data_IF_809589011982
#
_entry.id   IF_809589011982
#
_cell.length_a   1.000
_cell.length_b   1.000
_cell.length_c   1.000
_cell.angle_alpha   90.00
_cell.angle_beta   90.00
_cell.angle_gamma   90.00
#
_symmetry.space_group_name_H-M   'P 1'
#
loop_
_entity.id
_entity.type
_entity.pdbx_description
1 polymer ?
#
# COMPACT_ATOMS: atom_id res chain seq x y z
N UNK A 1 8.86 39.04 -15.82
CA UNK A 1 9.11 37.80 -15.38
C UNK A 1 8.63 37.36 -14.78
N UNK A 2 8.21 36.18 -15.46
CA UNK A 2 7.17 34.96 -15.83
C UNK A 2 7.98 33.88 -14.50
N UNK A 3 7.25 33.64 -13.56
CA UNK A 3 7.06 32.81 -12.40
C UNK A 3 7.18 31.29 -13.19
N UNK A 4 8.24 30.43 -13.49
CA UNK A 4 7.87 28.87 -13.61
C UNK A 4 6.89 28.25 -12.61
N UNK A 5 6.18 27.68 -12.79
CA UNK A 5 5.05 27.06 -12.14
C UNK A 5 6.14 25.55 -12.01
N UNK A 6 6.57 25.59 -10.92
CA UNK A 6 7.19 24.30 -9.73
C UNK A 6 6.36 23.21 -10.23
N UNK A 7 6.50 22.11 -11.29
CA UNK A 7 5.33 21.36 -10.77
C UNK A 7 5.46 20.38 -9.98
N UNK A 8 4.08 20.03 -9.10
CA UNK A 8 4.13 19.37 -8.47
C UNK A 8 4.96 18.32 -7.95
N UNK A 9 6.04 18.36 -7.13
CA UNK A 9 6.64 17.04 -6.92
C UNK A 9 5.47 16.08 -5.81
N UNK A 10 4.78 15.37 -6.92
CA UNK A 10 4.08 14.32 -6.23
C UNK A 10 5.36 13.13 -6.23
N UNK A 11 4.86 12.54 -4.70
CA UNK A 11 5.68 11.30 -4.37
C UNK A 11 4.89 10.22 -5.14
N UNK A 12 5.72 9.25 -5.20
CA UNK A 12 4.87 8.17 -6.10
C UNK A 12 5.39 6.90 -6.02
N UNK A 13 4.84 5.80 -5.05
CA UNK A 13 5.18 4.96 -4.59
C UNK A 13 4.74 3.55 -5.41
N UNK A 14 5.02 2.77 -5.67
CA UNK A 14 5.08 1.41 -5.99
C UNK A 14 5.30 0.35 -5.10
N UNK A 15 4.28 -0.75 -4.43
CA UNK A 15 4.20 -1.78 -4.25
C UNK A 15 4.08 -3.24 -4.52
N UNK A 16 5.03 -4.26 -4.18
CA UNK A 16 5.10 -5.36 -5.17
C UNK A 16 4.76 -5.99 -4.27
N UNK A 17 4.10 -7.26 -3.67
CA UNK A 17 3.51 -7.82 -2.48
C UNK A 17 4.50 -9.64 -3.57
N UNK A 18 4.73 -10.14 -2.14
CA UNK A 18 4.98 -11.39 -2.39
C UNK A 18 4.86 -12.28 -0.82
N UNK A 19 4.35 -13.72 -1.06
CA UNK A 19 4.08 -14.60 -0.42
C UNK A 19 5.75 -14.74 0.90
N UNK A 20 5.77 -14.69 1.69
CA UNK A 20 7.11 -15.52 2.54
C UNK A 20 7.35 -16.35 2.49
N UNK A 21 8.35 -17.25 2.48
CA UNK A 21 8.84 -19.01 2.98
C UNK A 21 7.74 -19.14 4.09
N UNK A 22 7.86 -18.73 4.48
CA UNK A 22 8.04 -19.40 6.50
C UNK A 22 5.89 -19.05 6.50
N UNK A 23 5.26 -18.11 5.61
CA UNK A 23 4.01 -18.12 5.57
C UNK A 23 3.13 -18.92 4.52
N UNK A 24 4.05 -19.20 3.41
CA UNK A 24 3.70 -20.21 2.74
C UNK A 24 3.74 -22.19 3.74
N UNK A 25 4.95 -22.71 4.28
CA UNK A 25 5.42 -23.20 4.95
C UNK A 25 4.49 -23.33 6.07
N UNK A 26 3.66 -22.38 6.97
CA UNK A 26 2.98 -22.22 7.86
C UNK A 26 1.27 -22.63 7.07
N UNK A 27 1.25 -22.09 6.14
CA UNK A 27 -0.29 -22.10 5.63
C UNK A 27 -0.17 -23.84 4.92
N UNK A 28 0.71 -24.45 4.43
CA UNK A 28 0.85 -25.26 3.62
C UNK A 28 0.43 -26.26 5.54
N UNK A 29 1.36 -26.72 6.21
CA UNK A 29 1.37 -27.27 7.36
C UNK A 29 0.06 -27.48 8.10
N UNK A 30 -0.98 -26.04 8.33
CA UNK A 30 -1.71 -25.70 8.78
C UNK A 30 -3.12 -26.80 8.49
N UNK A 31 -3.27 -26.31 6.64
CA UNK A 31 -4.09 -27.23 6.06
C UNK A 31 -3.82 -28.49 5.99
N UNK A 32 -2.54 -29.17 6.05
CA UNK A 32 -2.40 -30.58 5.94
C UNK A 32 -2.67 -31.24 7.41
N UNK A 33 -3.03 -30.17 8.52
CA UNK A 33 -3.08 -30.67 9.43
C UNK A 33 -4.78 -30.74 9.77
N UNK A 34 -5.18 -29.49 9.14
CA UNK A 34 -6.82 -29.70 9.67
C UNK A 34 -7.13 -30.51 8.09
N UNK A 35 -6.71 -30.59 7.18
CA UNK A 35 -7.48 -31.88 6.15
C UNK A 35 -7.42 -33.43 6.66
N UNK A 36 -6.21 -33.86 7.35
CA UNK A 36 -5.71 -34.77 8.02
C UNK A 36 -6.26 -35.45 9.35
N UNK A 37 -7.30 -34.01 9.88
CA UNK A 37 -7.68 -34.59 11.56
C UNK A 37 -8.70 -35.47 11.10
N UNK A 38 -9.81 -35.21 9.93
CA UNK A 38 -11.35 -36.07 9.53
C UNK A 38 -10.44 -37.16 9.24
N UNK A 39 -9.16 -37.70 8.46
CA UNK A 39 -9.00 -39.26 8.16
C UNK A 39 -8.36 -40.15 9.41
N UNK A 40 -7.74 -39.08 10.06
CA UNK A 40 -7.22 -39.62 11.36
C UNK A 40 -8.14 -40.19 12.87
N UNK A 41 -9.28 -39.43 12.73
CA UNK A 41 -10.33 -39.80 13.19
C UNK A 41 -11.24 -41.37 12.85
N UNK A 42 -10.89 -41.48 11.92
CA UNK A 42 -11.36 -42.78 11.29
C UNK A 42 -10.18 -43.73 11.43
N UNK A 43 -8.88 -43.40 11.43
CA UNK A 43 -8.03 -44.81 11.81
C UNK A 43 -7.93 -44.86 12.83
N UNK A 44 -7.68 -43.81 13.72
CA UNK A 44 -7.60 -44.56 15.07
C UNK A 44 -9.07 -45.15 15.99
N UNK A 45 -10.41 -44.53 15.33
CA UNK A 45 -11.80 -45.41 15.64
C UNK A 45 -11.21 -47.09 15.13
N UNK A 46 -11.11 -47.10 13.53
CA UNK A 46 -11.13 -48.37 13.48
C UNK A 46 -10.04 -49.20 14.10
N UNK A 47 -8.92 -48.95 15.02
CA UNK A 47 -7.52 -48.91 15.33
C UNK A 47 -8.10 -49.47 16.96
N UNK A 48 -9.69 -48.75 17.31
CA UNK A 48 -10.07 -49.43 18.66
C UNK A 48 -9.36 -48.50 20.06
N UNK A 49 -8.81 -47.28 19.39
CA UNK A 49 -8.34 -46.31 20.57
C UNK A 49 -9.45 -45.99 21.51
N UNK A 50 -9.19 -45.75 22.74
CA UNK A 50 -10.28 -45.28 23.50
C UNK A 50 -10.84 -44.26 23.32
N UNK A 51 -11.69 -43.79 23.21
CA UNK A 51 -12.43 -42.11 23.12
C UNK A 51 -11.34 -41.04 23.41
N UNK A 52 -11.38 -40.74 24.56
CA UNK A 52 -10.14 -39.98 25.20
C UNK A 52 -8.85 -39.70 24.64
N UNK A 53 -8.08 -40.61 23.68
CA UNK A 53 -6.79 -40.92 22.92
C UNK A 53 -7.37 -40.17 21.55
N UNK A 54 -8.67 -40.74 21.16
CA UNK A 54 -8.76 -40.01 19.91
C UNK A 54 -9.28 -38.49 19.68
N UNK A 55 -10.10 -38.11 20.93
CA UNK A 55 -10.05 -36.87 21.41
C UNK A 55 -9.00 -36.16 21.12
N UNK A 56 -8.15 -36.16 22.56
CA UNK A 56 -7.16 -35.59 22.84
C UNK A 56 -6.34 -34.92 21.61
N UNK A 57 -5.93 -36.33 20.31
CA UNK A 57 -4.75 -36.42 19.22
C UNK A 57 -5.74 -35.21 17.88
N UNK A 58 -6.80 -35.98 17.87
CA UNK A 58 -7.55 -35.01 17.26
C UNK A 58 -7.95 -33.45 17.29
N UNK A 59 -7.93 -33.28 18.52
CA UNK A 59 -7.91 -32.37 19.15
C UNK A 59 -6.58 -31.67 19.43
N UNK A 60 -5.61 -32.12 18.98
CA UNK A 60 -4.26 -31.24 18.91
C UNK A 60 -3.82 -30.64 17.46
N UNK A 61 -4.16 -31.79 16.57
CA UNK A 61 -4.16 -31.25 15.29
C UNK A 61 -4.90 -30.52 14.97
N UNK A 62 -6.21 -30.28 15.39
CA UNK A 62 -7.39 -28.74 15.03
C UNK A 62 -6.75 -27.69 15.64
N UNK A 63 -6.52 -27.89 16.79
CA UNK A 63 -6.18 -27.03 17.98
C UNK A 63 -5.18 -26.34 17.42
N UNK A 64 -3.50 -27.29 17.24
CA UNK A 64 -2.37 -26.95 15.94
C UNK A 64 -2.72 -25.92 15.29
N UNK A 65 -3.36 -26.54 13.83
CA UNK A 65 -3.81 -25.85 12.50
C UNK A 65 -4.31 -24.75 13.24
N UNK A 66 -5.25 -24.04 14.13
CA UNK A 66 -5.78 -23.31 14.47
C UNK A 66 -4.79 -21.87 14.74
N UNK A 67 -3.70 -22.37 15.94
CA UNK A 67 -2.62 -21.97 16.86
C UNK A 67 -2.25 -21.45 15.33
N UNK A 68 -1.33 -22.33 14.40
CA UNK A 68 -0.83 -21.96 12.96
C UNK A 68 -1.37 -20.66 12.30
N UNK A 69 -2.40 -20.81 12.27
CA UNK A 69 -2.98 -19.83 10.97
C UNK A 69 -3.12 -18.09 12.15
N UNK A 70 -3.10 -18.75 13.58
CA UNK A 70 -3.62 -17.33 14.63
C UNK A 70 -1.96 -16.52 15.13
N UNK A 71 -1.07 -17.52 14.80
CA UNK A 71 0.26 -17.49 15.77
C UNK A 71 1.32 -16.96 14.53
N UNK A 72 0.68 -15.67 13.86
CA UNK A 72 1.83 -14.86 12.96
C UNK A 72 1.35 -14.00 12.99
N UNK A 73 2.32 -12.69 12.48
CA UNK A 73 2.00 -11.15 11.37
C UNK A 73 0.74 -11.80 10.99
N UNK A 74 -0.35 -10.45 11.12
CA UNK A 74 -1.96 -11.20 10.60
C UNK A 74 -1.39 -11.34 8.88
N UNK A 75 -2.06 -12.89 8.62
CA UNK A 75 -2.28 -12.70 6.98
C UNK A 75 -2.74 -11.68 6.44
N UNK A 76 -2.78 -10.15 6.70
CA UNK A 76 -2.99 -9.15 6.00
C UNK A 76 -2.02 -8.48 5.92
N UNK A 77 -0.82 -8.40 6.52
CA UNK A 77 0.24 -7.68 6.13
C UNK A 77 1.63 -8.53 5.42
N UNK A 78 1.10 -8.75 3.66
CA UNK A 78 1.84 -9.36 2.88
C UNK A 78 3.36 -8.65 2.45
N UNK A 79 4.28 -9.39 3.09
CA UNK A 79 5.84 -8.83 2.59
C UNK A 79 6.19 -8.11 1.42
N UNK A 80 5.90 -7.16 1.21
CA UNK A 80 6.42 -6.68 -0.37
C UNK A 80 7.80 -5.73 -0.46
N UNK A 81 8.26 -5.61 -1.38
CA UNK A 81 8.98 -4.75 -2.10
C UNK A 81 8.87 -2.98 -2.63
N UNK A 82 9.26 -2.22 -2.18
CA UNK A 82 8.45 -1.25 -2.65
C UNK A 82 9.71 -0.40 -3.78
N UNK A 83 9.15 0.40 -4.51
CA UNK A 83 10.01 1.69 -5.32
C UNK A 83 9.59 2.66 -5.66
N UNK A 84 9.83 3.89 -5.25
CA UNK A 84 9.61 5.06 -5.57
C UNK A 84 10.30 6.14 -5.87
N UNK A 85 9.94 7.21 -6.20
CA UNK A 85 10.48 8.45 -6.81
C UNK A 85 9.64 9.57 -6.06
N UNK A 86 10.91 10.23 -5.30
CA UNK A 86 10.30 11.88 -4.66
C UNK A 86 11.46 12.50 -4.72
N UNK A 87 10.99 13.68 -5.17
CA UNK A 87 11.86 14.64 -5.17
C UNK A 87 13.10 14.51 -6.13
N UNK A 88 13.51 13.71 -7.49
CA UNK A 88 14.38 13.31 -8.05
C UNK A 88 15.34 12.41 -6.85
N UNK A 89 14.76 11.60 -6.18
CA UNK A 89 15.36 10.43 -5.30
C UNK A 89 14.14 9.05 -5.68
N UNK A 90 15.06 8.28 -6.10
CA UNK A 90 14.18 6.53 -6.28
C UNK A 90 14.52 6.20 -4.27
N UNK A 91 13.63 5.60 -4.38
CA UNK A 91 13.35 4.98 -2.68
C UNK A 91 13.15 3.38 -3.10
N UNK A 92 14.07 2.49 -2.75
CA UNK A 92 14.13 1.13 -2.87
C UNK A 92 14.37 0.42 -1.67
N UNK A 93 13.14 -0.66 -1.61
CA UNK A 93 13.32 -1.20 0.54
C UNK A 93 12.14 -2.12 0.29
N UNK A 94 12.05 -3.01 1.35
CA UNK A 94 11.07 -4.01 1.47
C UNK A 94 10.38 -3.50 2.55
N UNK A 95 9.30 -3.56 2.32
CA UNK A 95 8.16 -4.11 3.87
C UNK A 95 8.61 -5.87 4.53
N UNK A 96 9.10 -6.10 5.38
CA UNK A 96 9.01 -7.39 5.82
C UNK A 96 8.62 -7.18 7.12
N UNK A 97 7.66 -7.80 7.64
CA UNK A 97 6.47 -7.98 8.33
C UNK A 97 7.67 -8.18 9.40
N UNK A 98 8.20 -7.74 10.39
CA UNK A 98 9.01 -8.26 11.61
C UNK A 98 10.53 -8.42 11.49
N UNK A 99 10.75 -7.71 10.61
CA UNK A 99 12.29 -7.07 11.08
C UNK A 99 12.43 -5.83 11.26
N UNK A 100 13.26 -5.24 12.04
CA UNK A 100 13.65 -4.19 12.24
C UNK A 100 14.47 -3.21 11.37
N UNK A 101 14.85 -4.13 10.61
CA UNK A 101 16.41 -3.81 9.43
C UNK A 101 15.64 -3.17 8.12
N UNK A 102 14.34 -3.13 8.36
CA UNK A 102 13.56 -2.19 7.06
C UNK A 102 13.57 -0.88 6.46
N UNK A 103 14.76 -0.57 6.21
CA UNK A 103 15.67 0.60 6.18
C UNK A 103 15.33 0.84 4.47
N UNK A 104 14.32 1.97 4.21
CA UNK A 104 14.47 1.63 2.56
C UNK A 104 15.93 2.73 2.10
N UNK A 105 15.96 2.64 1.17
CA UNK A 105 17.41 3.14 0.07
C UNK A 105 16.93 3.87 -0.08
N UNK A 106 17.79 5.29 0.30
CA UNK A 106 17.59 6.50 -0.81
C UNK A 106 18.74 6.48 -1.93
N UNK A 107 18.44 7.17 -2.87
CA UNK A 107 19.31 6.94 -4.07
C UNK A 107 19.05 8.49 -5.30
N UNK A 108 19.76 9.38 -5.27
CA UNK A 108 19.44 10.61 -6.13
C UNK A 108 19.09 10.05 -7.14
N UNK A 109 18.30 10.97 -8.27
CA UNK A 109 17.81 10.56 -9.68
C UNK A 109 18.68 10.62 -10.33
N UNK A 110 19.89 11.92 -10.22
CA UNK A 110 21.18 11.80 -10.90
C UNK A 110 21.96 10.94 -10.80
N UNK A 111 22.19 10.23 -10.52
CA UNK A 111 22.85 9.14 -9.83
C UNK A 111 22.51 7.81 -10.76
N UNK A 112 21.45 8.01 -11.43
CA UNK A 112 20.84 6.68 -12.46
C UNK A 112 21.40 6.85 -14.04
N UNK A 113 22.60 5.57 -13.79
CA UNK A 113 22.89 5.42 -15.31
C UNK A 113 22.15 4.95 -16.45
N UNK A 114 21.52 3.46 -15.85
CA UNK A 114 20.93 3.47 -16.98
C UNK A 114 19.58 2.29 -16.06
N UNK A 115 18.67 2.41 -16.89
CA UNK A 115 17.14 1.71 -16.75
C UNK A 115 16.75 0.21 -17.69
N UNK A 116 16.74 -0.96 -17.11
CA UNK A 116 15.72 -1.78 -18.47
C UNK A 116 14.89 -2.40 -17.51
N UNK A 117 14.07 -3.21 -17.99
CA UNK A 117 12.66 -3.83 -18.07
C UNK A 117 12.98 -4.85 -18.66
N UNK A 118 13.44 -5.95 -17.93
CA UNK A 118 13.75 -7.11 -19.12
C UNK A 118 12.31 -8.12 -19.31
N UNK A 119 12.21 -8.91 -20.43
CA UNK A 119 10.79 -8.82 -21.30
C UNK A 119 10.18 -10.22 -20.23
N UNK A 120 11.09 -10.91 -19.63
CA UNK A 120 10.87 -11.76 -19.07
C UNK A 120 11.00 -11.50 -17.59
N UNK A 121 9.57 -12.52 -17.10
CA UNK A 121 8.92 -11.69 -15.13
C UNK A 121 10.65 -12.75 -14.30
N UNK A 122 10.43 -12.61 -13.47
CA UNK A 122 11.55 -13.65 -12.83
C UNK A 122 10.92 -14.98 -12.20
N UNK A 123 11.79 -15.72 -12.30
CA UNK A 123 11.71 -17.33 -12.20
C UNK A 123 11.53 -17.97 -10.80
N UNK A 124 12.12 -16.80 -10.28
CA UNK A 124 12.19 -16.88 -8.65
C UNK A 124 11.84 -15.97 -7.90
N UNK A 125 11.73 -16.05 -6.75
CA UNK A 125 11.59 -14.25 -5.35
C UNK A 125 12.98 -14.68 -4.91
N UNK A 126 13.66 -13.26 -4.80
CA UNK A 126 15.36 -13.51 -4.35
C UNK A 126 14.10 -11.61 -3.46
N UNK A 127 14.95 -12.02 -1.94
CA UNK A 127 14.72 -10.53 -1.73
C UNK A 127 15.70 -10.37 -0.40
N UNK A 128 16.75 -9.93 -1.19
CA UNK A 128 18.51 -9.79 -0.82
C UNK A 128 18.44 -7.96 -1.11
N UNK A 129 18.15 -7.41 0.65
CA UNK A 129 19.02 -5.72 0.26
C UNK A 129 20.16 -5.88 0.18
N UNK A 130 21.44 -6.75 0.87
CA UNK A 130 22.90 -6.45 0.89
C UNK A 130 23.13 -6.63 -0.47
N UNK A 131 22.44 -8.19 -1.38
CA UNK A 131 23.24 -8.30 -2.57
C UNK A 131 22.29 -7.36 -3.87
N UNK A 132 21.21 -6.56 -3.27
CA UNK A 132 20.18 -5.66 -4.31
C UNK A 132 19.45 -6.31 -5.32
N UNK A 133 19.04 -7.36 -4.86
CA UNK A 133 18.36 -8.34 -5.48
C UNK A 133 17.01 -8.39 -4.54
N UNK A 134 15.68 -7.77 -5.42
CA UNK A 134 14.54 -7.69 -4.93
C UNK A 134 13.56 -7.86 -5.85
N UNK A 135 13.36 -8.94 -6.25
CA UNK A 135 12.88 -9.78 -7.60
C UNK A 135 11.62 -10.76 -6.82
N UNK A 136 10.99 -10.94 -7.45
CA UNK A 136 9.46 -11.87 -6.90
C UNK A 136 9.14 -12.54 -8.00
N UNK A 137 8.86 -13.75 -7.73
CA UNK A 137 8.46 -14.80 -8.86
C UNK A 137 7.54 -14.42 -9.35
N UNK A 138 7.21 -14.53 -10.92
CA UNK A 138 6.11 -14.34 -11.71
C UNK A 138 5.80 -12.81 -11.35
N UNK A 139 6.42 -11.98 -11.67
CA UNK A 139 6.43 -10.25 -11.37
C UNK A 139 7.57 -9.88 -12.21
N UNK A 140 7.90 -9.01 -12.67
CA UNK A 140 8.44 -8.10 -13.64
C UNK A 140 9.48 -7.20 -12.86
N UNK A 141 10.30 -7.23 -13.01
CA UNK A 141 11.41 -6.54 -12.09
C UNK A 141 12.08 -4.83 -13.32
N UNK A 142 12.61 -4.07 -12.61
CA UNK A 142 13.51 -3.52 -13.08
C UNK A 142 14.82 -3.27 -12.79
N UNK A 143 15.72 -2.79 -13.65
CA UNK A 143 17.28 -3.09 -13.33
C UNK A 143 17.95 -1.67 -13.42
N UNK A 144 17.81 -1.22 -12.23
CA UNK A 144 18.34 0.12 -11.77
C UNK A 144 19.78 0.21 -11.95
N UNK A 145 20.62 0.61 -13.14
CA UNK A 145 22.13 0.69 -12.70
C UNK A 145 22.39 2.53 -12.12
N UNK A 146 22.97 2.18 -11.18
CA UNK A 146 23.64 4.22 -10.69
C UNK A 146 24.83 4.01 -11.13
N UNK A 147 25.64 5.71 -11.03
CA UNK A 147 27.23 5.49 -11.16
C UNK A 147 27.94 5.36 -10.43
N UNK A 148 28.23 4.85 -9.46
CA UNK A 148 28.62 3.90 -8.66
C UNK A 148 29.02 2.44 -8.63
N UNK A 149 27.95 2.23 -10.25
CA UNK A 149 28.25 1.02 -10.82
C UNK A 149 27.26 -0.16 -9.68
N UNK A 150 26.62 0.38 -8.66
CA UNK A 150 25.69 -0.20 -8.50
C UNK A 150 24.35 -0.62 -8.81
N UNK A 151 23.71 -2.13 -9.10
CA UNK A 151 22.76 -2.35 -9.84
C UNK A 151 21.82 -2.87 -8.64
N UNK A 152 20.40 -2.42 -8.97
CA UNK A 152 19.68 -2.71 -8.35
C UNK A 152 18.37 -3.63 -9.12
N UNK A 153 17.99 -4.57 -8.70
CA UNK A 153 16.68 -5.56 -9.33
C UNK A 153 15.63 -6.00 -8.03
N UNK A 154 14.14 -4.91 -8.91
CA UNK A 154 13.12 -4.22 -7.92
C UNK A 154 12.06 -4.61 -8.17
N UNK A 155 11.35 -5.48 -8.53
CA UNK A 155 10.12 -6.05 -8.09
C UNK A 155 9.27 -5.18 -9.11
N UNK A 156 8.26 -5.31 -9.85
CA UNK A 156 7.33 -4.00 -10.34
C UNK A 156 6.08 -4.23 -10.83
N UNK A 157 4.62 -3.83 -10.66
CA UNK A 157 3.76 -4.36 -10.63
C UNK A 157 3.58 -3.92 -12.34
N UNK A 158 3.14 -4.69 -13.11
CA UNK A 158 2.99 -4.61 -14.78
C UNK A 158 1.46 -3.36 -14.94
N UNK A 159 0.97 -3.84 -14.02
CA UNK A 159 -1.10 -3.69 -14.04
C UNK A 159 -0.54 -2.47 -12.90
N UNK A 160 0.14 -1.69 -12.57
CA UNK A 160 0.16 -0.65 -11.54
C UNK A 160 0.14 0.56 -12.46
N UNK A 161 -0.88 1.21 -12.59
CA UNK A 161 -0.34 2.70 -13.09
C UNK A 161 0.68 3.61 -12.29
N UNK A 162 0.76 3.49 -11.21
CA UNK A 162 1.93 4.21 -10.56
C UNK A 162 3.04 3.78 -10.90
N UNK A 163 3.18 2.59 -11.03
CA UNK A 163 4.56 2.05 -11.44
C UNK A 163 5.03 2.42 -13.02
N UNK A 164 4.08 2.39 -13.59
CA UNK A 164 3.84 2.55 -15.14
C UNK A 164 4.84 3.95 -14.95
N UNK A 165 4.04 5.31 -14.46
CA UNK A 165 4.96 6.68 -14.02
C UNK A 165 6.16 7.06 -13.79
N UNK A 166 6.23 5.77 -13.01
CA UNK A 166 7.68 5.90 -12.16
C UNK A 166 8.57 5.44 -13.00
N UNK A 167 8.19 4.60 -14.09
CA UNK A 167 9.58 3.89 -15.11
C UNK A 167 9.27 4.72 -16.01
N UNK A 168 8.44 5.32 -16.44
CA UNK A 168 8.60 7.04 -17.43
C UNK A 168 9.23 7.71 -16.90
N UNK A 169 9.14 8.82 -15.67
CA UNK A 169 10.21 9.28 -15.06
C UNK A 169 11.67 9.01 -15.03
N UNK A 170 11.76 7.65 -14.57
CA UNK A 170 13.08 7.28 -14.50
C UNK A 170 14.04 7.03 -16.08
N UNK A 171 13.06 6.86 -17.38
CA UNK A 171 13.36 6.97 -18.42
C UNK A 171 13.90 8.26 -18.56
N UNK A 172 13.01 9.10 -18.41
CA UNK A 172 12.83 10.53 -18.83
C UNK A 172 14.40 11.32 -18.46
N UNK A 173 14.57 11.17 -17.01
CA UNK A 173 15.82 11.60 -16.14
C UNK A 173 17.16 10.83 -16.64
N UNK A 174 17.12 9.33 -17.65
CA UNK A 174 18.25 8.89 -18.03
C UNK A 174 19.12 9.85 -18.86
N UNK A 175 20.39 9.97 -18.69
CA UNK A 175 21.48 10.87 -19.93
C UNK A 175 21.31 10.25 -21.17
N UNK A 176 20.85 11.28 -21.63
CA UNK A 176 21.06 10.90 -23.34
C UNK A 176 19.38 10.39 -23.88
N UNK A 177 18.63 10.57 -23.81
CA UNK A 177 16.81 10.36 -24.35
C UNK A 177 16.40 11.73 -24.69
N UNK A 178 16.50 11.67 -26.25
CA UNK A 178 15.92 13.48 -26.43
C UNK A 178 14.91 12.95 -25.99
N UNK A 179 14.60 14.31 -25.66
CA UNK A 179 13.08 14.90 -25.08
C UNK A 179 12.58 15.11 -26.90
N UNK A 180 11.22 14.14 -26.58
CA UNK A 180 10.12 14.71 -27.80
C UNK A 180 9.63 15.27 -27.89
N UNK A 181 9.32 16.63 -28.14
CA UNK A 181 9.15 17.67 -28.02
C UNK A 181 8.31 17.86 -29.65
N UNK A 182 7.17 17.44 -29.60
CA UNK A 182 5.86 18.24 -30.47
C UNK A 182 6.52 18.18 -31.90
N UNK A 183 5.74 16.74 -33.15
CA UNK A 183 5.36 17.26 -34.06
C UNK A 183 3.86 16.45 -34.36
N UNK A 184 2.82 16.94 -34.54
CA UNK A 184 1.34 16.58 -34.90
C UNK A 184 1.42 16.81 -36.13
N UNK A 185 0.87 15.83 -37.20
CA UNK A 185 0.56 16.05 -38.61
C UNK A 185 0.96 16.49 -39.51
N UNK A 186 1.34 15.95 -40.50
CA UNK A 186 0.14 15.68 -41.97
C UNK A 186 1.30 14.68 -42.84
N UNK A 187 0.31 13.91 -43.68
CA UNK A 187 0.79 12.82 -44.57
C UNK A 187 0.86 12.91 -46.13
N UNK A 188 1.50 12.25 -46.88
CA UNK A 188 1.54 11.97 -48.06
C UNK A 188 2.66 10.70 -48.51
N UNK A 189 1.33 9.88 -49.05
CA UNK A 189 1.87 8.78 -50.02
C UNK A 189 3.12 8.26 -50.70
N UNK A 190 3.27 7.30 -50.55
CA UNK A 190 4.57 6.41 -51.40
C UNK A 190 4.68 6.74 -52.74
N UNK A 191 5.00 5.65 -53.68
CA UNK A 191 6.32 4.55 -53.34
C UNK A 191 7.29 4.57 -54.08
N UNK A 192 8.57 3.84 -53.92
CA UNK A 192 9.18 2.84 -54.99
C UNK A 192 10.65 2.03 -53.77
N UNK A 193 10.39 1.15 -53.63
CA UNK A 193 10.54 -0.42 -54.83
C UNK A 193 12.04 -0.54 -54.71
N UNK A 194 12.11 -2.21 -54.39
CA UNK A 194 12.98 -3.38 -54.44
C UNK A 194 14.58 -3.32 -55.22
N UNK A 195 15.13 -3.93 -54.07
CA UNK A 195 16.05 -4.70 -54.71
C UNK A 195 16.75 -5.30 -53.53
N UNK A 196 16.85 -6.31 -52.97
CA UNK A 196 17.31 -7.78 -52.80
C UNK A 196 19.23 -7.80 -52.94
N UNK A 197 19.50 -8.09 -52.24
CA UNK A 197 20.33 -9.45 -51.69
C UNK A 197 22.40 -9.38 -52.25
N UNK A 198 22.37 -10.66 -51.16
CA UNK A 198 24.04 -10.84 -51.60
C UNK A 198 25.33 -10.38 -51.63
N UNK A 199 26.53 -10.87 -50.76
CA UNK A 199 27.87 -10.79 -51.37
C UNK A 199 28.87 -10.19 -50.50
N UNK A 200 29.61 -11.19 -49.20
CA UNK A 200 30.82 -11.18 -49.38
C UNK A 200 31.71 -11.90 -50.49
N UNK A 201 33.24 -11.82 -50.40
CA UNK A 201 33.84 -11.35 -48.79
C UNK A 201 35.23 -10.65 -49.59
N UNK A 202 36.25 -10.98 -48.99
CA UNK A 202 37.68 -10.30 -49.27
C UNK A 202 38.16 -9.49 -49.08
N UNK A 203 39.09 -8.63 -48.38
CA UNK A 203 40.15 -9.08 -48.29
C UNK A 203 40.93 -7.84 -47.34
N UNK A 204 42.14 -8.59 -46.51
CA UNK A 204 42.93 -8.28 -45.39
C UNK A 204 43.89 -7.61 -45.91
N UNK A 205 45.49 -6.94 -45.90
CA UNK A 205 45.72 -7.34 -45.04
C UNK A 205 46.62 -5.74 -44.15
N UNK A 206 46.68 -6.14 -43.00
CA UNK A 206 47.85 -6.02 -41.97
C UNK A 206 48.64 -4.52 -42.25
N UNK A 207 49.43 -3.90 -41.05
CA UNK A 207 50.37 -3.30 -40.72
C UNK A 207 50.31 -2.47 -39.13
N UNK A 208 50.85 -3.35 -38.09
CA UNK A 208 52.08 -3.09 -37.52
C UNK A 208 51.88 -2.16 -36.16
N UNK A 209 51.91 -2.79 -35.08
CA UNK A 209 52.49 -2.18 -33.63
C UNK A 209 53.92 -1.95 -33.24
N UNK A 210 54.64 -1.04 -32.93
CA UNK A 210 54.56 -1.85 -31.22
C UNK A 210 54.12 -0.97 -30.48
N UNK A 211 53.96 -1.36 -28.97
CA UNK A 211 55.17 -1.83 -27.62
C UNK A 211 55.97 -0.91 -26.99
N UNK A 212 55.35 -0.09 -25.65
CA UNK A 212 56.31 0.26 -24.92
C UNK A 212 56.06 -0.28 -23.72
N UNK A 213 55.57 -0.80 -22.35
CA UNK A 213 56.54 -1.57 -21.67
C UNK A 213 56.14 -0.99 -19.93
N UNK A 214 56.29 -1.65 -19.44
CA UNK A 214 56.66 -1.63 -17.27
C UNK A 214 55.84 -0.82 -16.73
N UNK A 215 55.44 -1.50 -15.53
CA UNK A 215 55.37 -1.07 -13.80
C UNK A 215 54.46 -1.71 -13.27
N UNK A 216 54.45 -3.21 -12.38
CA UNK A 216 54.75 -3.79 -11.59
C UNK A 216 54.34 -3.08 -10.18
N UNK A 217 53.71 -3.84 -9.25
CA UNK A 217 53.44 -3.37 -8.17
C UNK A 217 52.18 -4.34 -7.56
N UNK A 218 52.49 -5.41 -7.01
CA UNK A 218 51.55 -6.29 -5.94
C UNK A 218 52.60 -6.81 -4.83
N UNK A 219 52.35 -6.92 -3.37
CA UNK A 219 51.84 -7.85 -2.48
C UNK A 219 50.96 -7.90 -1.47
N UNK A 220 50.23 -9.15 -1.78
CA UNK A 220 50.17 -9.91 -0.61
C UNK A 220 50.57 -9.53 0.04
N UNK A 221 50.32 -10.44 1.94
CA UNK A 221 48.78 -10.88 2.44
C UNK A 221 48.69 -10.88 3.73
N UNK A 222 47.54 -10.75 4.30
CA UNK A 222 47.08 -11.54 6.02
C UNK A 222 46.64 -11.04 6.79
N UNK A 223 45.44 -11.29 6.78
CA UNK A 223 44.45 -11.28 7.94
C UNK A 223 44.48 -11.10 9.80
N UNK A 224 44.03 -11.09 10.69
CA UNK A 224 42.33 -11.34 10.73
C UNK A 224 42.09 -9.52 11.62
N UNK A 225 40.31 -9.83 11.42
CA UNK A 225 39.19 -9.29 11.85
C UNK A 225 39.69 -8.50 13.71
N UNK A 226 38.89 -7.40 13.86
CA UNK A 226 38.16 -6.97 14.70
C UNK A 226 37.54 -5.64 14.73
N UNK A 227 35.94 -5.63 15.09
CA UNK A 227 35.40 -4.65 15.06
C UNK A 227 35.76 -2.99 14.77
N UNK A 228 34.57 -3.13 13.90
CA UNK A 228 33.65 -1.70 13.90
C UNK A 228 32.76 -2.25 12.80
N UNK A 229 31.29 -2.57 12.78
CA UNK A 229 30.67 -2.29 12.25
C UNK A 229 30.03 -1.00 12.18
N UNK A 230 30.58 0.17 11.24
CA UNK A 230 29.72 1.54 10.99
C UNK A 230 28.67 1.40 9.95
N UNK A 231 27.43 0.66 11.01
CA UNK A 231 26.33 0.68 9.44
C UNK A 231 25.83 2.54 9.15
N UNK A 232 26.37 2.40 8.06
CA UNK A 232 26.15 4.07 7.71
C UNK A 232 24.79 4.15 7.93
N UNK A 233 23.80 5.34 8.50
CA UNK A 233 22.27 5.28 8.73
C UNK A 233 22.52 6.66 7.11
N UNK A 234 21.04 5.97 6.35
CA UNK A 234 20.21 6.66 5.21
C UNK A 234 21.35 7.79 4.10
N UNK A 235 21.41 7.89 3.61
CA UNK A 235 22.32 8.98 2.82
C UNK A 235 21.56 10.05 1.93
N UNK A 236 21.46 11.03 3.18
CA UNK A 236 20.34 12.50 3.29
C UNK A 236 19.58 12.29 4.35
N UNK A 237 19.66 12.79 5.82
CA UNK A 237 18.38 13.32 7.03
C UNK A 237 17.36 14.20 6.53
N UNK A 238 17.82 15.01 5.20
CA UNK A 238 16.96 15.72 5.26
C UNK A 238 15.54 15.07 3.64
N UNK A 239 15.98 13.99 2.89
CA UNK A 239 14.86 12.75 2.81
C UNK A 239 13.81 12.29 3.80
N UNK A 240 14.76 11.61 4.58
CA UNK A 240 13.90 10.98 5.72
C UNK A 240 12.92 11.79 6.02
N UNK A 241 13.68 13.38 6.59
CA UNK A 241 11.98 14.29 7.16
C UNK A 241 11.37 14.70 6.55
N UNK A 242 11.30 14.65 5.01
CA UNK A 242 10.67 14.48 3.74
C UNK A 242 9.40 13.58 3.78
N UNK A 243 10.05 12.79 3.60
CA UNK A 243 9.06 10.95 3.69
C UNK A 243 8.11 11.35 4.83
N UNK A 244 8.79 11.14 6.15
CA UNK A 244 8.04 11.62 7.49
C UNK A 244 6.95 12.68 7.27
N UNK A 245 7.60 13.26 6.78
CA UNK A 245 6.32 14.70 6.36
C UNK A 245 5.20 14.31 5.38
N UNK A 246 5.56 13.47 4.23
CA UNK A 246 4.54 13.04 3.38
C UNK A 246 3.75 12.04 4.05
N UNK A 247 4.46 11.17 4.79
CA UNK A 247 3.29 10.22 5.50
C UNK A 247 2.40 10.42 6.60
N UNK A 248 2.93 11.92 7.06
CA UNK A 248 2.00 12.48 8.07
C UNK A 248 0.67 13.59 7.51
N UNK A 249 0.86 14.16 6.18
CA UNK A 249 0.37 14.53 5.59
C UNK A 249 -0.82 13.31 4.88
N UNK A 250 -0.37 11.79 4.75
CA UNK A 250 -1.40 11.07 3.60
C UNK A 250 -2.00 10.81 5.33
N UNK A 251 -1.53 10.70 6.46
CA UNK A 251 -2.47 10.11 7.79
C UNK A 251 -3.43 11.33 7.86
N UNK A 252 -3.03 12.63 7.80
CA UNK A 252 -3.63 13.49 8.42
C UNK A 252 -5.12 13.87 7.09
N UNK A 253 -4.43 13.50 5.92
CA UNK A 253 -5.49 13.06 4.93
C UNK A 253 -6.90 12.25 4.98
N UNK A 254 -6.11 10.80 5.41
CA UNK A 254 -7.07 9.96 5.94
C UNK A 254 -7.94 10.43 6.93
N UNK A 255 -7.74 10.81 8.00
CA UNK A 255 -8.79 11.43 9.34
C UNK A 255 -9.33 12.21 8.26
N UNK A 256 -9.09 13.48 7.91
CA UNK A 256 -9.51 14.06 7.23
C UNK A 256 -11.13 13.53 6.26
N UNK A 257 -10.75 12.64 5.40
CA UNK A 257 -11.65 11.64 4.73
C UNK A 257 -12.53 11.17 5.35
N UNK A 258 -11.98 10.22 6.65
CA UNK A 258 -12.77 9.20 7.52
C UNK A 258 -13.58 10.36 9.05
N UNK A 259 -13.03 11.28 8.70
CA UNK A 259 -14.28 12.41 9.52
C UNK A 259 -15.23 13.00 8.73
N UNK A 260 -15.06 12.97 7.52
CA UNK A 260 -16.30 13.48 6.97
C UNK A 260 -17.81 12.38 7.32
N UNK A 261 -17.07 11.07 7.37
CA UNK A 261 -18.43 9.89 7.33
C UNK A 261 -18.77 10.23 8.77
N UNK A 262 -18.30 10.55 9.76
CA UNK A 262 -18.27 10.28 11.06
C UNK A 262 -18.64 11.87 11.70
N UNK A 263 -19.00 12.70 10.77
CA UNK A 263 -19.64 14.22 11.02
C UNK A 263 -20.63 14.14 9.72
N UNK A 264 -20.44 13.97 9.02
CA UNK A 264 -22.21 14.41 8.23
C UNK A 264 -23.04 13.53 8.27
N UNK A 265 -23.99 13.95 8.49
CA UNK A 265 -25.04 12.53 8.73
C UNK A 265 -25.54 12.22 7.45
N UNK A 266 -25.44 13.04 5.98
CA UNK A 266 -25.54 12.70 5.07
C UNK A 266 -24.49 11.47 3.90
N UNK A 267 -23.64 11.68 4.47
CA UNK A 267 -22.96 10.57 4.14
C UNK A 267 -22.67 9.11 4.78
N UNK A 268 -23.20 9.19 6.32
CA UNK A 268 -23.55 8.13 6.86
C UNK A 268 -24.71 7.29 6.29
N UNK A 269 -26.18 8.23 6.29
CA UNK A 269 -27.42 7.92 6.02
C UNK A 269 -27.19 7.23 4.34
N UNK A 270 -26.11 7.46 3.21
CA UNK A 270 -25.70 7.30 2.04
C UNK A 270 -25.23 5.56 2.34
N UNK A 271 -23.64 5.58 2.83
CA UNK A 271 -22.78 4.82 3.17
C UNK A 271 -22.78 3.76 4.58
N UNK A 272 -23.24 3.77 5.27
CA UNK A 272 -23.56 3.26 6.22
C UNK A 272 -22.70 2.09 6.62
N UNK A 273 -21.86 1.21 5.33
CA UNK A 273 -21.08 -0.07 5.84
C UNK A 273 -19.48 0.82 6.24
N UNK A 274 -19.15 2.13 5.70
CA UNK A 274 -17.85 3.23 5.89
C UNK A 274 -17.73 2.87 7.07
N UNK A 275 -18.53 2.87 8.17
CA UNK A 275 -18.01 3.20 9.25
C UNK A 275 -18.69 2.19 10.75
N UNK A 276 -19.41 1.10 9.83
CA UNK A 276 -19.56 0.03 10.60
C UNK A 276 -18.25 -1.45 11.54
N UNK A 277 -18.25 -1.13 11.91
CA UNK A 277 -17.00 -1.90 12.35
C UNK A 277 -17.29 -3.34 12.74
N UNK A 278 -18.87 -3.88 12.51
CA UNK A 278 -18.72 -5.30 12.30
C UNK A 278 -18.66 -5.65 11.11
N UNK A 279 -17.68 -4.69 10.02
CA UNK A 279 -17.88 -5.64 8.56
C UNK A 279 -15.70 -5.23 8.68
N UNK A 280 -15.55 -6.44 7.88
CA UNK A 280 -14.10 -6.92 8.28
C UNK A 280 -12.83 -5.28 7.44
N UNK A 281 -13.41 -4.91 6.28
CA UNK A 281 -12.50 -3.88 5.91
C UNK A 281 -12.96 -2.68 6.95
N UNK A 282 -13.65 -2.31 7.62
CA UNK A 282 -13.73 -1.51 8.85
C UNK A 282 -12.93 -1.74 10.08
N UNK A 283 -12.81 -3.11 10.46
CA UNK A 283 -12.25 -3.74 11.26
C UNK A 283 -10.57 -3.41 10.95
N UNK A 284 -9.91 -3.45 9.42
CA UNK A 284 -8.78 -3.34 9.04
C UNK A 284 -8.47 -2.51 8.95
N UNK A 285 -9.35 -1.47 8.70
CA UNK A 285 -8.98 -0.08 8.55
C UNK A 285 -8.78 0.72 10.03
N UNK A 286 -9.67 0.01 10.79
CA UNK A 286 -9.61 0.82 12.53
C UNK A 286 -8.13 0.32 12.65
N UNK A 287 -7.51 -0.97 13.11
CA UNK A 287 -6.14 -1.61 13.27
C UNK A 287 -5.20 -0.54 12.77
N UNK A 288 -5.09 -0.54 11.85
CA UNK A 288 -4.07 0.73 11.02
C UNK A 288 -4.36 1.86 11.22
N UNK A 289 -5.29 2.39 11.48
CA UNK A 289 -4.84 3.90 12.39
C UNK A 289 -4.73 3.72 13.95
N UNK A 290 -4.95 2.67 14.39
CA UNK A 290 -4.36 2.68 15.52
C UNK A 290 -3.04 2.41 16.01
N UNK A 291 -2.52 1.74 14.99
CA UNK A 291 -1.10 1.82 14.88
C UNK A 291 -0.46 2.87 14.32
N UNK A 292 -0.90 3.49 13.44
CA UNK A 292 -0.48 4.81 12.92
C UNK A 292 -0.30 6.16 13.50
N UNK A 293 -1.18 5.89 14.86
CA UNK A 293 -1.80 6.67 16.02
C UNK A 293 -0.46 6.56 16.47
N UNK A 294 -0.45 5.52 17.09
CA UNK A 294 0.79 5.20 18.25
C UNK A 294 2.06 5.43 17.72
N UNK A 295 2.68 5.56 16.28
CA UNK A 295 3.51 5.74 15.85
C UNK A 295 3.24 7.34 15.44
N UNK A 296 2.43 8.22 15.67
CA UNK A 296 2.41 9.69 15.51
C UNK A 296 3.16 10.72 16.48
N UNK A 297 4.22 11.16 15.75
CA UNK A 297 5.21 12.32 16.60
C UNK A 297 4.57 13.63 15.86
N UNK A 298 5.02 14.91 17.29
CA UNK A 298 4.32 15.91 16.16
C UNK A 298 5.60 16.49 15.76
N UNK A 299 6.87 16.17 16.16
CA UNK A 299 8.12 16.47 15.38
C UNK A 299 9.04 14.91 15.08
N UNK A 300 10.12 15.42 14.16
CA UNK A 300 10.57 14.33 13.41
C UNK A 300 11.25 13.47 14.63
N UNK A 301 11.40 12.40 14.91
CA UNK A 301 11.61 11.46 15.96
C UNK A 301 13.23 11.23 16.46
N UNK A 302 14.14 11.84 15.31
CA UNK A 302 15.70 11.70 15.30
C UNK A 302 16.15 10.36 14.96
N UNK A 303 15.28 9.25 14.73
CA UNK A 303 15.03 7.93 14.59
C UNK A 303 14.98 7.72 13.49
N UNK A 304 15.69 7.48 12.23
CA UNK A 304 14.96 6.51 10.87
C UNK A 304 14.23 5.66 10.82
N UNK A 305 14.74 4.77 11.60
CA UNK A 305 14.29 3.05 11.53
C UNK A 305 12.59 3.73 12.54
N UNK A 306 12.34 4.42 13.88
CA UNK A 306 11.01 4.87 13.72
C UNK A 306 10.75 5.32 12.52
N UNK A 307 11.04 6.38 12.16
CA UNK A 307 10.35 6.65 10.98
C UNK A 307 10.05 6.43 9.67
N UNK A 308 10.63 5.35 9.53
CA UNK A 308 10.62 4.64 8.40
C UNK A 308 8.76 3.51 9.12
N UNK A 309 8.90 2.94 10.40
CA UNK A 309 7.84 2.22 10.48
C UNK A 309 6.67 3.39 10.53
N UNK A 310 6.56 4.31 11.29
CA UNK A 310 5.81 5.59 10.68
C UNK A 310 5.09 5.61 9.19
N UNK A 311 6.06 5.45 8.53
CA UNK A 311 5.54 5.44 6.72
C UNK A 311 4.74 4.50 6.61
N UNK A 312 5.16 3.18 6.88
CA UNK A 312 4.85 2.00 6.55
C UNK A 312 3.35 1.86 7.13
N UNK A 313 3.19 2.30 8.45
CA UNK A 313 2.20 2.22 9.05
C UNK A 313 1.09 3.26 8.34
N UNK A 314 1.33 4.42 8.06
CA UNK A 314 0.58 5.45 7.31
C UNK A 314 0.18 4.87 5.69
N UNK A 315 1.05 4.57 5.25
CA UNK A 315 0.77 3.60 4.06
C UNK A 315 -0.34 2.89 4.17
N UNK A 316 0.07 2.06 5.16
CA UNK A 316 -1.11 0.66 4.94
C UNK A 316 -2.81 1.46 5.64
N UNK A 317 -2.34 2.57 6.33
CA UNK A 317 -3.60 2.99 6.65
C UNK A 317 -4.53 3.55 4.85
N UNK A 318 -3.46 4.13 4.51
CA UNK A 318 -4.35 4.66 3.44
C UNK A 318 -4.63 4.08 2.48
N UNK A 319 -4.18 2.37 2.04
CA UNK A 319 -4.64 1.51 1.66
C UNK A 319 -5.70 0.67 2.46
N UNK A 320 -5.81 0.58 3.62
CA UNK A 320 -7.13 -0.03 4.23
C UNK A 320 -8.20 0.58 4.20
N UNK A 321 -8.12 2.28 4.25
CA UNK A 321 -9.29 3.01 4.09
C UNK A 321 -9.65 3.07 2.74
N UNK A 322 -8.95 3.19 1.50
CA UNK A 322 -9.29 3.15 0.21
C UNK A 322 -10.33 2.04 0.06
N UNK A 323 -9.69 0.55 0.88
CA UNK A 323 -10.40 -0.46 0.50
C UNK A 323 -11.78 -0.47 1.35
N UNK A 324 -11.69 -0.09 2.37
CA UNK A 324 -12.81 0.12 3.55
C UNK A 324 -13.80 1.30 2.73
N UNK A 325 -13.50 2.38 2.40
CA UNK A 325 -14.29 3.20 1.58
C UNK A 325 -14.79 2.86 0.80
N UNK A 326 -14.31 1.80 -0.45
CA UNK A 326 -15.05 1.66 -1.46
C UNK A 326 -15.91 0.34 -1.79
N UNK A 327 -15.21 -0.48 -0.20
CA UNK A 327 -16.70 -1.43 0.25
C UNK A 327 -17.81 -1.03 0.16
N UNK A 328 -17.24 0.07 1.28
CA UNK A 328 -18.97 0.50 2.05
C UNK A 328 -19.80 1.34 1.00
N UNK A 329 -19.28 2.05 -0.23
CA UNK A 329 -19.97 2.57 -0.72
C UNK A 329 -20.59 1.65 -1.85
N UNK A 330 -19.94 0.48 -2.28
CA UNK A 330 -20.10 -0.81 -3.17
C UNK A 330 -21.73 -1.49 -2.42
N UNK A 331 -21.53 -1.49 -0.66
CA UNK A 331 -22.28 -2.13 -0.38
C UNK A 331 -23.58 -1.22 -0.13
N UNK A 332 -23.49 0.16 -0.23
CA UNK A 332 -24.34 0.90 0.60
C UNK A 332 -25.16 0.57 1.68
N UNK A 333 -26.77 0.28 0.96
CA UNK A 333 -27.51 0.13 2.54
C UNK A 333 -27.82 -1.80 1.87
N UNK A 334 -27.48 -2.42 1.37
CA UNK A 334 -27.39 -4.05 0.32
C UNK A 334 -27.38 -4.75 1.71
N UNK A 335 -26.38 -4.68 2.39
CA UNK A 335 -25.60 -5.51 3.55
C UNK A 335 -26.90 -5.43 4.70
N UNK A 336 -28.16 -4.36 5.01
CA UNK A 336 -28.71 -4.61 5.47
C UNK A 336 -29.97 -5.65 5.81
N UNK A 337 -30.52 -6.06 6.51
CA UNK A 337 -32.14 -6.23 6.43
C UNK A 337 -33.05 -5.24 5.49
N UNK A 338 -33.95 -6.26 4.97
CA UNK A 338 -34.81 -5.18 4.15
C UNK A 338 -35.61 -4.18 5.20
N UNK A 339 -36.32 -4.53 6.32
CA UNK A 339 -36.87 -4.14 7.27
C UNK A 339 -36.06 -2.57 7.52
N UNK A 340 -34.25 -2.47 8.28
CA UNK A 340 -33.31 -1.57 8.31
C UNK A 340 -33.02 -1.02 7.69
N UNK A 341 -33.14 -1.26 6.16
CA UNK A 341 -32.73 -0.58 4.75
C UNK A 341 -33.88 0.43 4.62
N UNK A 342 -35.33 0.02 4.74
CA UNK A 342 -36.26 0.90 4.77
C UNK A 342 -36.28 1.93 5.98
N UNK A 343 -35.92 1.76 6.71
CA UNK A 343 -35.83 2.50 8.06
C UNK A 343 -35.04 3.56 7.86
N UNK A 344 -33.73 3.14 7.47
CA UNK A 344 -32.50 4.36 7.12
C UNK A 344 -33.27 4.81 5.95
N UNK A 345 -33.51 4.44 4.69
CA UNK A 345 -33.70 5.25 3.66
C UNK A 345 -35.44 6.35 4.31
N UNK A 346 -36.20 6.08 5.17
CA UNK A 346 -37.23 7.07 5.62
C UNK A 346 -36.27 7.80 6.56
N UNK A 347 -35.14 7.42 7.24
CA UNK A 347 -34.34 8.44 8.15
C UNK A 347 -33.92 9.60 7.06
N UNK A 348 -33.18 9.07 5.94
CA UNK A 348 -32.29 9.57 5.24
C UNK A 348 -33.39 10.94 4.60
N UNK A 349 -34.41 9.75 3.94
CA UNK A 349 -36.04 11.49 3.91
C UNK A 349 -35.85 12.60 4.44
N UNK A 350 -36.48 11.95 5.65
CA UNK A 350 -36.47 12.84 6.54
C UNK A 350 -35.47 14.04 6.99
N UNK A 351 -34.29 13.17 6.92
CA UNK A 351 -33.61 14.50 7.06
C UNK A 351 -33.28 15.34 5.78
N UNK A 352 -33.27 14.79 4.82
CA UNK A 352 -33.10 16.02 3.77
C UNK A 352 -34.48 16.89 3.44
N UNK A 353 -35.67 16.59 3.47
CA UNK A 353 -36.73 17.07 4.21
C UNK A 353 -36.94 18.09 5.07
N UNK A 354 -35.78 17.69 6.42
CA UNK A 354 -35.45 18.79 7.49
C UNK A 354 -34.41 20.06 6.81
N UNK A 355 -33.32 19.76 5.59
CA UNK A 355 -32.22 20.25 5.27
C UNK A 355 -33.23 21.64 4.24
N UNK A 356 -34.12 20.81 3.43
CA UNK A 356 -34.98 21.54 2.05
C UNK A 356 -36.08 22.80 3.07
N UNK A 357 -36.36 22.80 4.37
CA UNK A 357 -37.45 23.87 5.11
C UNK A 357 -36.90 24.44 5.72
N UNK A 358 -37.11 25.93 5.29
CA UNK A 358 -37.05 27.14 6.50
C UNK A 358 -37.90 27.09 7.40
N UNK A 359 -39.36 26.39 8.00
CA UNK A 359 -39.81 26.13 8.69
C UNK A 359 -39.38 25.63 9.91
N UNK A 360 -38.71 25.87 11.04
CA UNK A 360 -38.08 25.82 12.25
C UNK A 360 -38.73 24.86 12.41
N UNK A 361 -40.36 24.89 13.44
CA UNK A 361 -40.87 23.45 13.70
C UNK A 361 -41.44 22.43 12.97
N UNK A 362 -41.21 22.37 11.59
CA UNK A 362 -41.34 21.30 10.44
C UNK A 362 -39.72 20.59 10.60
N UNK A 363 -38.95 21.42 10.24
CA UNK A 363 -37.50 21.28 10.74
C UNK A 363 -37.02 20.05 11.70
N UNK A 364 -37.42 20.89 13.17
CA UNK A 364 -37.05 20.29 14.36
C UNK A 364 -37.82 18.63 14.27
N UNK A 365 -39.15 18.78 14.19
CA UNK A 365 -39.93 17.27 13.90
C UNK A 365 -39.31 16.14 12.71
N UNK A 366 -38.94 16.90 12.14
CA UNK A 366 -38.41 15.64 10.43
C UNK A 366 -36.88 15.30 11.41
N UNK A 367 -36.40 15.92 12.09
CA UNK A 367 -34.92 15.76 12.54
C UNK A 367 -35.35 15.00 13.55
N UNK A 368 -36.10 15.05 14.54
CA UNK A 368 -36.26 14.07 15.73
C UNK A 368 -36.74 12.81 15.13
N UNK A 369 -37.49 12.64 14.46
CA UNK A 369 -37.98 11.41 13.68
C UNK A 369 -36.80 11.09 12.66
N UNK A 370 -36.11 11.35 12.49
CA UNK A 370 -35.31 10.92 11.73
C UNK A 370 -34.06 10.24 13.19
N UNK A 371 -33.74 11.22 13.74
CA UNK A 371 -33.05 10.61 15.25
C UNK A 371 -33.36 9.50 15.69
N UNK A 372 -35.03 8.88 15.85
CA UNK A 372 -35.13 8.46 16.63
C UNK A 372 -35.31 7.06 15.71
N UNK A 373 -35.32 7.00 14.98
CA UNK A 373 -35.42 5.96 13.65
C UNK A 373 -33.64 5.31 13.92
N UNK A 374 -32.84 6.04 13.35
CA UNK A 374 -31.59 6.11 13.47
C UNK A 374 -30.86 5.46 14.93
N UNK A 375 -31.49 5.70 16.24
CA UNK A 375 -31.11 5.20 17.35
C UNK A 375 -31.78 3.56 17.57
N UNK A 376 -33.11 3.80 16.89
CA UNK A 376 -33.81 2.41 17.09
C UNK A 376 -32.70 0.99 15.83
N UNK A 377 -32.55 1.51 15.07
CA UNK A 377 -31.02 1.03 14.05
C UNK A 377 -30.03 0.38 14.93
N UNK A 378 -29.66 1.28 15.64
CA UNK A 378 -28.51 1.28 16.67
C UNK A 378 -28.80 0.62 17.69
N UNK A 379 -29.89 0.62 18.67
CA UNK A 379 -30.20 -0.10 19.59
C UNK A 379 -30.00 -1.81 19.34
N UNK A 380 -30.97 -2.10 17.87
CA UNK A 380 -30.49 -3.81 17.53
C UNK A 380 -29.65 -4.06 16.90
N UNK A 381 -28.20 -3.30 16.93
CA UNK A 381 -27.23 -3.60 16.15
C UNK A 381 -26.95 -3.91 15.05
N UNK A 382 -28.17 -2.83 14.31
CA UNK A 382 -27.48 -3.26 12.91
C UNK A 382 -26.68 -2.19 12.32
N UNK A 383 -26.53 -1.24 12.67
CA UNK A 383 -25.72 -0.26 12.17
C UNK A 383 -25.00 0.30 13.44
N UNK A 384 -23.65 0.60 13.21
CA UNK A 384 -23.18 1.19 14.64
C UNK A 384 -22.97 3.36 14.10
N UNK A 385 -23.10 3.73 15.26
CA UNK A 385 -23.20 5.35 14.57
C UNK A 385 -22.47 5.70 15.69
N UNK A 386 -21.72 6.20 14.64
CA UNK A 386 -21.37 7.78 15.30
C UNK A 386 -21.50 8.34 16.09
N UNK A 387 -20.86 8.57 17.12
CA UNK A 387 -21.32 9.61 18.22
C UNK A 387 -21.76 10.65 17.77
N UNK A 388 -20.56 11.36 17.06
CA UNK A 388 -20.58 12.73 16.85
C UNK A 388 -21.57 13.00 15.65
N UNK A 389 -22.17 12.06 15.13
CA UNK A 389 -23.61 12.29 13.94
C UNK A 389 -24.66 12.51 14.90
N UNK A 390 -24.68 11.60 15.98
CA UNK A 390 -25.59 11.97 16.79
C UNK A 390 -25.78 13.42 17.32
N UNK A 391 -24.83 13.66 17.85
CA UNK A 391 -24.63 15.18 18.40
C UNK A 391 -25.13 16.28 17.70
N UNK A 392 -24.30 16.29 16.08
CA UNK A 392 -24.33 16.81 15.20
C UNK A 392 -26.43 17.13 14.61
N UNK A 393 -26.36 15.57 14.73
CA UNK A 393 -28.64 15.99 14.60
C UNK A 393 -29.23 17.05 15.41
N UNK A 394 -28.51 16.39 16.79
CA UNK A 394 -28.81 17.04 17.82
C UNK A 394 -29.18 18.55 18.24
N UNK A 395 -27.94 19.11 17.94
CA UNK A 395 -27.40 20.43 17.53
C UNK A 395 -28.48 20.99 17.03
N UNK A 396 -28.63 20.42 15.87
CA UNK A 396 -29.51 20.79 14.25
C UNK A 396 -30.63 21.32 15.15
N UNK A 397 -31.46 19.93 15.55
CA UNK A 397 -32.39 19.72 16.47
C UNK A 397 -32.60 21.19 17.61
N UNK A 398 -31.57 21.27 18.29
CA UNK A 398 -31.53 22.44 19.06
C UNK A 398 -31.37 23.75 18.56
N UNK A 399 -31.12 23.93 17.34
CA UNK A 399 -30.86 25.43 16.95
C UNK A 399 -32.15 25.78 16.44
N UNK A 400 -32.98 24.47 15.61
CA UNK A 400 -34.13 25.00 15.32
C UNK A 400 -35.14 25.12 16.05
N UNK A 401 -35.15 24.78 16.93
CA UNK A 401 -36.21 25.43 18.65
C UNK A 401 -35.78 26.47 18.86
N UNK A 402 -34.08 27.11 19.23
CA UNK A 402 -33.95 28.67 19.91
C UNK A 402 -34.85 29.28 18.93
N UNK A 403 -35.69 30.27 20.05
CA UNK A 403 -36.60 31.05 19.24
C UNK A 403 -35.71 32.38 18.88
N UNK A 404 -35.77 32.89 17.06
CA UNK A 404 -35.01 33.66 16.36
C UNK A 404 -34.50 34.77 17.23
N UNK A 405 -32.99 34.91 17.24
CA UNK A 405 -32.66 35.77 17.31
C UNK A 405 -32.79 37.16 15.48
N UNK A 406 -34.52 37.09 15.80
CA UNK A 406 -34.90 38.13 14.65
C UNK A 406 -33.23 39.42 14.69
N UNK A 407 -32.51 39.92 13.94
CA UNK A 407 -31.93 40.71 13.16
C UNK A 407 -32.92 41.62 13.05
N UNK A 408 -32.49 42.64 13.52
CA UNK A 408 -33.32 43.77 13.68
C UNK A 408 -31.83 44.62 12.45
#
# INVERSE_FOLDING_TARGET
MSTSAKGSAAALITRTEFGTAPARVRTKLGTTLLLGAAPLLIVLSLAGLAPGIIAAVVGAAVTGSLALAVTGPPATRRAAVRLGLVDEQILIGTDNAGTADSADTVRPLSELTGLELPRTPASETHIDPARKDLRIEGSRYLRLAFSDKTVYLVAVPESDPVAAEIIRRLRKALPGTPAEEGAAAKPATKPSAVTVDSGAPHTEPAKQQPASVAGTGRPDTGKPADDQWHTEPSSSPAADIRLWEAARATHRRVLSEYGAYELDPTLFLRYPGVTDITRDPVMDFHTALAEAQALATDDYPDDAGYAGRYRTAADTLRRTWIRCERDGKAAGTGYLHENDRSDLDTAAKLYNHAQATDHTGEKASYLRKAQQIIVDLEARGRVHLPRPVVAAIEAQVRLALEPGTASS
#
